data_IF_067031347181
#
_entry.id   IF_067031347181
#
_cell.length_a   1.000
_cell.length_b   1.000
_cell.length_c   1.000
_cell.angle_alpha   90.00
_cell.angle_beta   90.00
_cell.angle_gamma   90.00
#
_symmetry.space_group_name_H-M   'P 1'
#
loop_
_entity.id
_entity.type
_entity.pdbx_description
1 polymer ?
#
# COMPACT_ATOMS: atom_id res chain seq x y z
N UNK A 1 11.44 -20.29 -10.30
CA UNK A 1 12.03 -20.49 -9.16
C UNK A 1 13.01 -18.96 -8.81
N UNK A 2 12.46 -17.97 -8.47
CA UNK A 2 13.04 -16.74 -8.01
C UNK A 2 12.35 -16.67 -6.68
N UNK A 3 13.22 -16.86 -5.72
CA UNK A 3 12.34 -16.24 -4.40
C UNK A 3 11.85 -15.02 -4.34
N UNK A 4 10.87 -14.59 -3.97
CA UNK A 4 10.27 -13.37 -3.22
C UNK A 4 9.44 -13.65 -2.19
N UNK A 5 11.20 -13.15 -1.38
CA UNK A 5 10.86 -12.77 0.65
C UNK A 5 9.65 -11.76 0.19
N UNK A 6 8.27 -11.86 0.87
CA UNK A 6 7.63 -10.92 1.48
C UNK A 6 7.44 -10.86 2.41
N UNK A 7 7.19 -10.70 3.40
CA UNK A 7 6.85 -10.64 4.82
C UNK A 7 5.56 -9.77 5.17
N UNK A 8 4.33 -10.00 5.10
CA UNK A 8 3.33 -9.81 6.14
C UNK A 8 2.36 -10.34 6.73
N UNK A 9 1.78 -9.39 8.01
CA UNK A 9 1.71 -9.59 9.31
C UNK A 9 0.15 -9.04 9.82
N UNK A 10 -0.80 -9.06 9.72
CA UNK A 10 -2.49 -8.65 10.23
C UNK A 10 -2.31 -8.46 11.88
N UNK A 11 -2.14 -7.14 12.46
CA UNK A 11 -2.39 -7.04 13.62
C UNK A 11 -2.92 -5.77 14.07
N UNK A 12 -4.30 -5.68 14.40
CA UNK A 12 -4.99 -4.04 14.57
C UNK A 12 -4.38 -3.61 15.66
N UNK A 13 -3.50 -2.35 15.51
CA UNK A 13 -3.39 -1.56 16.10
C UNK A 13 -2.95 -0.48 15.09
N UNK A 14 -3.41 1.06 15.16
CA UNK A 14 -3.25 2.08 14.75
C UNK A 14 -1.90 2.37 14.84
N UNK A 15 -1.11 2.36 13.11
CA UNK A 15 -0.42 3.34 12.38
C UNK A 15 0.97 2.25 12.29
N UNK A 16 0.67 1.22 11.33
CA UNK A 16 1.73 1.08 9.72
C UNK A 16 1.05 0.42 8.60
N UNK A 17 0.14 1.09 7.43
CA UNK A 17 -0.60 0.72 6.47
C UNK A 17 0.60 0.49 5.41
N UNK A 18 1.04 -0.55 5.04
CA UNK A 18 1.38 -1.55 4.10
C UNK A 18 0.35 -1.76 3.55
N UNK A 19 -0.22 -1.50 2.14
CA UNK A 19 -1.49 -1.67 1.58
C UNK A 19 -1.08 -1.63 -0.29
N UNK A 20 -1.25 -2.44 -0.94
CA UNK A 20 -1.87 -3.73 -1.63
C UNK A 20 -1.32 -4.99 -1.97
N UNK A 21 -0.77 -5.89 -1.54
CA UNK A 21 -0.56 -6.76 -2.33
C UNK A 21 -1.45 -8.03 -2.36
N UNK A 22 -2.27 -7.81 -3.32
CA UNK A 22 -3.40 -9.59 -3.60
C UNK A 22 -2.34 -10.48 -3.47
N UNK A 23 -2.60 -11.71 -2.58
CA UNK A 23 -1.60 -12.62 -2.83
C UNK A 23 -2.97 -13.90 -2.64
N UNK A 24 -2.72 -15.05 -3.45
CA UNK A 24 -3.24 -16.09 -3.84
C UNK A 24 -2.58 -17.08 -2.60
N UNK A 25 -3.08 -17.45 -1.37
CA UNK A 25 -2.55 -18.72 -0.99
C UNK A 25 -3.12 -20.08 -1.10
N UNK A 26 -2.72 -20.94 -1.68
CA UNK A 26 -3.53 -21.97 -2.06
C UNK A 26 -3.05 -23.31 -1.03
N UNK A 27 -3.83 -24.09 -0.66
CA UNK A 27 -3.65 -25.38 0.50
C UNK A 27 -4.60 -26.27 0.25
N UNK A 28 -4.13 -27.26 -0.70
CA UNK A 28 -4.98 -28.74 -1.41
C UNK A 28 -5.70 -27.92 -2.65
N UNK A 29 -6.03 -27.14 -3.15
CA UNK A 29 -6.29 -26.78 -4.52
C UNK A 29 -7.28 -25.72 -4.41
N UNK A 30 -8.05 -25.05 -3.34
CA UNK A 30 -9.19 -24.29 -3.10
C UNK A 30 -8.35 -22.51 -3.02
N UNK A 31 -7.43 -22.19 -3.01
CA UNK A 31 -7.05 -20.84 -3.05
C UNK A 31 -7.58 -19.57 -2.81
N UNK A 32 -7.35 -19.16 -1.51
CA UNK A 32 -7.62 -17.87 -1.00
C UNK A 32 -7.05 -16.80 -1.51
N UNK A 33 -7.62 -15.78 -1.79
CA UNK A 33 -7.51 -14.37 -2.02
C UNK A 33 -6.83 -13.23 -0.73
N UNK A 34 -5.88 -13.12 -0.22
CA UNK A 34 -5.64 -12.19 1.01
C UNK A 34 -4.99 -10.86 0.28
N UNK A 35 -4.86 -9.49 1.10
CA UNK A 35 -5.03 -8.93 1.66
C UNK A 35 -3.37 -8.72 2.19
N UNK A 36 -2.27 -8.10 1.45
CA UNK A 36 -1.52 -7.67 2.59
C UNK A 36 -1.74 -6.05 3.21
N UNK A 37 -1.60 -5.95 4.69
CA UNK A 37 -2.05 -5.00 4.93
C UNK A 37 -1.03 -4.11 6.21
N UNK A 38 -0.19 -4.79 6.14
CA UNK A 38 0.65 -4.62 7.19
C UNK A 38 1.83 -5.20 7.88
N UNK A 39 3.08 -5.07 8.49
CA UNK A 39 3.99 -5.86 8.24
C UNK A 39 4.65 -6.29 9.71
N UNK A 40 4.99 -7.65 9.43
CA UNK A 40 5.57 -7.84 10.80
C UNK A 40 6.69 -9.02 10.67
N UNK A 41 7.59 -8.99 12.13
CA UNK A 41 8.67 -9.91 12.40
C UNK A 41 9.04 -11.42 12.52
N UNK A 42 8.74 -12.27 12.29
CA UNK A 42 8.73 -13.41 12.72
C UNK A 42 10.21 -14.15 12.15
N UNK A 43 10.51 -15.91 13.17
CA UNK A 43 11.54 -16.35 12.73
C UNK A 43 10.54 -17.20 11.30
N UNK A 44 10.95 -17.62 10.53
CA UNK A 44 10.82 -18.54 9.10
C UNK A 44 9.57 -18.38 8.93
N UNK A 45 8.84 -17.31 9.39
CA UNK A 45 7.07 -16.99 8.85
C UNK A 45 7.08 -16.02 7.85
N UNK A 46 6.82 -16.56 6.27
CA UNK A 46 6.72 -15.42 5.29
C UNK A 46 5.19 -14.58 5.20
N UNK A 47 4.26 -14.89 6.41
CA UNK A 47 2.72 -14.29 6.38
C UNK A 47 2.41 -14.91 7.73
N UNK A 48 1.71 -14.09 8.38
CA UNK A 48 1.13 -14.14 9.66
C UNK A 48 0.01 -13.29 9.04
N UNK A 49 -1.15 -14.14 8.99
CA UNK A 49 -2.60 -14.27 9.33
C UNK A 49 -3.72 -13.74 9.92
N UNK A 50 -4.65 -13.25 9.85
CA UNK A 50 -5.76 -13.24 10.63
C UNK A 50 -6.46 -14.35 10.77
N UNK A 51 -6.77 -14.46 12.17
CA UNK A 51 -7.69 -15.78 12.39
C UNK A 51 -8.35 -16.45 11.52
N UNK A 52 -9.25 -15.52 10.96
CA UNK A 52 -10.29 -15.60 9.53
C UNK A 52 -9.51 -16.07 8.54
N UNK A 53 -8.43 -15.40 8.13
CA UNK A 53 -7.84 -16.04 7.02
C UNK A 53 -7.39 -17.39 7.05
N UNK A 54 -6.38 -17.22 8.27
CA UNK A 54 -5.69 -18.24 8.58
C UNK A 54 -6.85 -19.76 8.82
N UNK A 55 -7.93 -19.66 9.23
CA UNK A 55 -9.51 -20.57 9.49
C UNK A 55 -9.49 -20.86 8.18
N UNK A 56 -9.54 -20.21 7.23
CA UNK A 56 -9.86 -20.58 6.00
C UNK A 56 -9.00 -21.57 4.85
N UNK A 57 -7.75 -21.41 5.38
CA UNK A 57 -6.67 -22.52 5.02
C UNK A 57 -6.69 -23.83 5.70
N UNK A 58 -8.08 -24.14 6.05
CA UNK A 58 -8.10 -25.53 7.07
C UNK A 58 -9.47 -26.18 6.03
N UNK A 59 -8.98 -27.45 5.83
CA UNK A 59 -10.15 -28.32 5.12
C UNK A 59 -11.57 -28.36 5.72
N UNK A 60 -12.54 -28.74 5.70
CA UNK A 60 -13.90 -28.68 6.19
C UNK A 60 -13.28 -29.69 7.52
N UNK A 61 -13.91 -28.68 8.87
CA UNK A 61 -14.38 -29.56 10.00
C UNK A 61 -12.41 -29.37 10.89
N UNK A 62 -11.49 -29.23 9.72
CA UNK A 62 -10.10 -29.30 10.52
C UNK A 62 -9.76 -27.82 10.96
N UNK A 63 -10.32 -27.06 11.30
CA UNK A 63 -9.84 -25.67 11.63
C UNK A 63 -9.15 -25.91 12.98
N UNK A 64 -10.03 -26.47 13.83
CA UNK A 64 -9.40 -26.38 15.19
C UNK A 64 -7.55 -27.51 15.08
N UNK A 65 -7.99 -27.78 14.83
CA UNK A 65 -6.22 -28.66 14.64
C UNK A 65 -5.30 -27.65 13.79
N UNK A 66 -5.81 -27.05 12.65
CA UNK A 66 -4.80 -26.23 12.06
C UNK A 66 -4.47 -24.96 12.96
N UNK A 67 -5.28 -24.63 13.92
CA UNK A 67 -4.82 -23.24 14.62
C UNK A 67 -4.27 -23.98 15.90
N UNK A 68 -4.14 -25.75 16.66
CA UNK A 68 -3.62 -26.18 17.14
C UNK A 68 -1.77 -26.44 16.60
N UNK A 69 -1.79 -26.39 15.17
CA UNK A 69 -0.48 -26.63 14.37
C UNK A 69 0.85 -25.05 14.56
N UNK A 70 -0.49 -24.07 14.35
CA UNK A 70 -0.08 -22.73 15.08
C UNK A 70 0.67 -22.35 13.63
N UNK A 71 1.51 -22.61 12.72
CA UNK A 71 2.32 -22.24 11.94
C UNK A 71 1.90 -23.67 10.72
N UNK A 72 1.43 -23.07 9.00
CA UNK A 72 1.15 -23.96 7.81
C UNK A 72 2.24 -23.56 6.69
N UNK A 73 2.93 -24.10 5.85
CA UNK A 73 3.51 -24.04 4.78
C UNK A 73 2.48 -23.54 3.84
N UNK A 74 2.76 -22.49 2.79
CA UNK A 74 1.38 -22.07 1.96
C UNK A 74 2.23 -22.35 0.63
N UNK A 75 1.75 -22.30 -0.38
CA UNK A 75 1.95 -21.83 -1.81
C UNK A 75 1.41 -20.75 -2.13
N UNK A 76 2.16 -19.80 -2.82
CA UNK A 76 1.93 -18.89 -3.00
C UNK A 76 2.31 -17.66 -4.09
N UNK A 77 0.97 -16.68 -4.95
CA UNK A 77 1.70 -15.90 -5.85
C UNK A 77 0.52 -14.71 -5.75
N UNK A 78 1.20 -13.22 -6.13
CA UNK A 78 0.88 -11.81 -6.09
C UNK A 78 -0.55 -12.14 -7.42
N UNK A 79 -1.10 -11.19 -7.53
CA UNK A 79 -2.45 -11.24 -8.04
C UNK A 79 -2.81 -9.80 -8.14
N UNK A 80 -2.91 -9.15 -9.75
CA UNK A 80 -3.76 -8.02 -9.31
C UNK A 80 -5.30 -7.87 -8.96
N UNK A 81 -5.13 -6.51 -8.51
CA UNK A 81 -5.85 -6.23 -7.63
C UNK A 81 -6.43 -4.79 -7.82
N UNK A 82 -7.97 -4.76 -7.91
CA UNK A 82 -8.25 -3.06 -8.36
C UNK A 82 -9.24 -2.69 -7.05
N UNK A 83 -9.26 -1.74 -6.45
CA UNK A 83 -10.08 -1.22 -5.91
C UNK A 83 -11.29 -0.70 -6.39
N UNK A 84 -12.38 -1.23 -6.06
CA UNK A 84 -13.57 -0.42 -6.87
C UNK A 84 -13.56 0.08 -8.53
N UNK A 85 -12.86 -0.91 -9.15
CA UNK A 85 -12.10 -0.13 -10.21
C UNK A 85 -11.49 1.14 -10.87
N UNK A 86 -10.81 1.51 -9.62
CA UNK A 86 -9.74 2.73 -9.55
C UNK A 86 -8.51 2.09 -9.99
N UNK A 87 -7.63 3.33 -10.90
CA UNK A 87 -6.15 2.65 -10.67
C UNK A 87 -5.23 2.83 -9.92
N UNK A 88 -5.48 4.01 -9.16
CA UNK A 88 -4.36 4.73 -8.53
C UNK A 88 -6.24 5.82 -8.02
N UNK A 89 -5.68 5.37 -6.27
CA UNK A 89 -6.25 6.44 -4.96
C UNK A 89 -5.44 7.38 -4.56
N UNK A 90 -5.61 8.45 -3.90
CA UNK A 90 -5.01 9.52 -3.21
C UNK A 90 -5.93 9.58 -1.85
N UNK A 91 -6.04 9.48 -0.39
CA UNK A 91 -6.11 9.80 0.25
C UNK A 91 -5.33 10.88 1.36
N UNK A 92 -5.81 12.21 2.05
CA UNK A 92 -5.39 12.80 3.03
C UNK A 92 -5.04 11.85 4.46
N UNK A 93 -3.88 11.96 4.78
CA UNK A 93 -3.71 11.47 6.13
C UNK A 93 -4.22 12.05 7.28
N UNK A 94 -5.02 11.28 8.09
CA UNK A 94 -5.60 12.21 9.12
C UNK A 94 -4.75 13.14 9.84
N UNK A 95 -3.45 12.70 10.29
CA UNK A 95 -2.74 13.66 10.54
C UNK A 95 -1.69 14.61 9.98
N UNK A 96 -2.54 14.68 8.93
CA UNK A 96 -2.17 16.40 7.68
C UNK A 96 -2.29 17.32 8.60
N UNK A 97 -1.20 18.25 8.53
CA UNK A 97 -1.60 19.87 9.13
C UNK A 97 -1.35 20.82 8.14
N UNK A 98 -1.97 20.88 7.22
CA UNK A 98 -1.35 21.41 5.90
C UNK A 98 -1.93 22.70 6.10
N UNK A 99 -0.97 23.86 6.36
CA UNK A 99 0.27 24.12 4.92
C UNK A 99 1.32 23.65 5.64
N UNK A 100 1.50 23.10 6.89
CA UNK A 100 2.78 23.28 7.52
C UNK A 100 3.57 21.68 7.42
N UNK A 101 2.80 20.65 7.64
CA UNK A 101 2.66 18.95 7.27
C UNK A 101 1.48 18.57 6.19
N UNK A 102 2.38 17.68 4.79
CA UNK A 102 1.15 17.15 4.48
C UNK A 102 1.48 15.35 4.07
N UNK A 103 0.79 14.74 4.92
CA UNK A 103 0.91 13.44 4.76
C UNK A 103 -0.40 12.76 3.90
N UNK A 104 0.19 12.11 2.82
CA UNK A 104 -1.11 11.10 1.84
C UNK A 104 -0.92 9.27 1.87
N UNK A 105 -1.91 9.04 2.34
CA UNK A 105 -1.64 7.78 1.86
C UNK A 105 -2.59 7.18 0.49
N UNK A 106 -1.43 6.66 -0.69
CA UNK A 106 -1.17 6.34 -2.17
C UNK A 106 -1.83 4.66 -1.93
N UNK A 107 -2.98 4.80 -2.94
CA UNK A 107 -3.18 3.43 -3.44
C UNK A 107 -3.09 3.19 -4.78
N UNK A 108 -2.24 1.85 -5.25
CA UNK A 108 -2.24 1.60 -6.34
C UNK A 108 -2.55 0.27 -6.58
N UNK A 109 -3.61 0.17 -8.05
CA UNK A 109 -4.16 -0.99 -8.43
C UNK A 109 -3.35 -1.78 -9.14
N UNK A 110 -3.25 -3.27 -9.50
CA UNK A 110 -2.07 -4.36 -10.54
C UNK A 110 -1.53 -4.91 -9.43
N UNK A 111 -0.82 -5.27 -9.83
CA UNK A 111 0.50 -6.05 -9.52
C UNK A 111 1.67 -4.82 -9.34
N UNK A 112 1.05 -3.68 -9.28
CA UNK A 112 2.21 -2.28 -9.42
C UNK A 112 2.65 -2.27 -7.50
N UNK A 113 3.70 -0.82 -7.77
CA UNK A 113 4.64 -0.61 -6.67
C UNK A 113 4.74 0.96 -6.92
N UNK A 114 4.58 1.77 -5.94
CA UNK A 114 4.50 3.22 -6.47
C UNK A 114 6.50 3.23 -5.60
N UNK A 115 7.21 3.54 -6.64
CA UNK A 115 9.19 3.56 -5.81
C UNK A 115 9.37 5.46 -5.69
N UNK A 116 8.69 6.30 -6.13
CA UNK A 116 8.48 7.39 -5.77
C UNK A 116 7.59 8.24 -5.87
N UNK A 117 7.38 9.20 -5.27
CA UNK A 117 6.11 10.36 -5.20
C UNK A 117 6.76 12.21 -5.03
N UNK A 118 6.25 12.57 -6.25
CA UNK A 118 6.96 13.86 -6.35
C UNK A 118 5.91 15.22 -6.68
N UNK A 119 5.56 15.72 -5.71
CA UNK A 119 4.48 17.14 -6.09
C UNK A 119 4.91 18.07 -6.40
N UNK A 120 4.28 19.11 -7.41
CA UNK A 120 4.70 20.71 -7.80
C UNK A 120 3.48 21.25 -8.06
N UNK A 121 3.80 22.31 -7.37
CA UNK A 121 2.58 23.46 -7.40
C UNK A 121 2.30 23.84 -8.65
N UNK A 122 1.29 24.46 -9.13
CA UNK A 122 0.94 24.69 -10.68
C UNK A 122 1.94 25.87 -11.23
N UNK A 123 1.87 26.92 -10.26
CA UNK A 123 2.79 28.31 -10.62
C UNK A 123 4.26 27.37 -10.66
N UNK A 124 4.60 26.69 -10.28
CA UNK A 124 5.94 26.02 -10.07
C UNK A 124 6.21 25.10 -10.79
N UNK A 125 7.76 25.35 -11.76
CA UNK A 125 8.06 24.18 -12.61
C UNK A 125 9.11 23.18 -12.14
N UNK A 126 9.17 22.89 -10.67
CA UNK A 126 10.28 22.13 -10.37
C UNK A 126 9.28 21.12 -9.52
N UNK A 127 10.09 20.02 -9.86
CA UNK A 127 9.06 18.46 -8.81
C UNK A 127 10.22 18.53 -7.61
N UNK A 128 9.28 18.67 -6.83
CA UNK A 128 9.89 18.10 -5.09
C UNK A 128 9.21 17.17 -4.88
N UNK A 129 10.54 15.80 -4.44
CA UNK A 129 10.42 14.36 -3.87
C UNK A 129 9.48 14.57 -2.18
N UNK A 130 8.51 13.74 -2.15
CA UNK A 130 7.94 13.39 -0.89
C UNK A 130 8.81 12.10 -0.87
N UNK A 131 8.75 12.13 0.82
CA UNK A 131 9.17 11.32 1.95
C UNK A 131 8.71 10.32 1.78
N UNK A 132 8.75 8.70 1.95
CA UNK A 132 7.56 7.60 2.28
C UNK A 132 8.07 7.56 3.83
N UNK A 133 7.23 7.91 4.04
CA UNK A 133 6.90 7.86 5.72
C UNK A 133 7.21 6.58 6.20
N UNK A 134 6.17 5.80 6.11
CA UNK A 134 6.11 4.05 6.24
C UNK A 134 4.99 3.73 5.19
N UNK A 135 5.12 2.59 5.07
CA UNK A 135 3.72 1.58 4.31
C UNK A 135 3.51 1.96 2.91
N UNK A 136 2.12 2.74 2.98
CA UNK A 136 2.04 3.72 1.70
C UNK A 136 1.61 5.49 1.89
N UNK A 137 1.87 5.53 3.04
CA UNK A 137 1.95 7.16 3.54
C UNK A 137 2.96 7.53 3.05
N UNK A 138 2.94 8.80 2.30
CA UNK A 138 4.03 9.71 1.85
C UNK A 138 3.87 11.29 2.31
N UNK A 139 4.81 11.59 2.54
CA UNK A 139 4.91 13.13 3.30
C UNK A 139 6.12 14.21 3.52
N UNK A 140 5.95 15.44 3.33
CA UNK A 140 6.40 16.41 3.31
C UNK A 140 6.17 17.86 4.36
N UNK A 141 7.19 17.95 5.05
CA UNK A 141 6.97 19.48 6.25
C UNK A 141 7.33 20.08 5.05
N UNK A 142 6.15 21.13 5.15
CA UNK A 142 6.27 22.74 4.67
C UNK A 142 5.73 22.82 3.21
N UNK A 143 4.76 21.48 2.91
CA UNK A 143 4.40 21.54 1.33
C UNK A 143 4.02 23.01 0.80
N UNK A 144 4.34 23.42 -0.47
CA UNK A 144 3.94 24.36 -1.14
C UNK A 144 2.58 24.49 -1.12
N UNK A 145 2.16 25.96 -1.16
CA UNK A 145 0.86 26.72 -0.69
C UNK A 145 -0.09 26.52 -1.94
N UNK A 146 -0.72 26.05 -2.65
CA UNK A 146 -1.75 25.96 -3.71
C UNK A 146 -2.13 25.09 -4.12
N UNK A 147 -2.36 25.15 -5.97
CA UNK A 147 -3.18 23.97 -6.25
C UNK A 147 -1.63 22.72 -6.54
N UNK A 148 -1.82 21.68 -6.07
CA UNK A 148 -0.79 20.70 -6.00
C UNK A 148 -1.15 19.74 -7.08
N UNK A 149 -0.29 19.01 -8.11
CA UNK A 149 -0.05 18.01 -8.70
C UNK A 149 0.81 16.90 -8.19
N UNK A 150 0.71 15.77 -8.54
CA UNK A 150 0.98 14.92 -7.98
C UNK A 150 2.20 14.06 -9.03
N UNK A 151 3.04 13.78 -9.00
CA UNK A 151 3.88 12.42 -9.89
C UNK A 151 4.20 11.42 -9.38
N UNK A 152 3.84 9.66 -9.74
CA UNK A 152 4.03 8.71 -9.48
C UNK A 152 4.74 7.88 -10.08
N UNK A 153 5.95 7.61 -9.56
CA UNK A 153 6.64 6.14 -10.29
C UNK A 153 6.24 4.86 -9.88
N UNK A 154 5.62 4.51 -10.93
CA UNK A 154 5.13 3.30 -10.71
C UNK A 154 5.93 1.98 -11.14
N UNK A 155 5.98 1.28 -10.79
CA UNK A 155 7.04 -0.22 -10.89
C UNK A 155 5.94 -1.23 -11.45
N UNK A 156 5.86 -1.63 -13.03
CA UNK A 156 4.76 -3.46 -12.94
C UNK A 156 6.13 -4.01 -13.70
N UNK A 157 5.36 -4.87 -14.30
CA UNK A 157 6.47 -6.05 -15.32
C UNK A 157 6.60 -5.32 -16.76
N UNK A 158 6.36 -4.01 -16.92
CA UNK A 158 7.17 -3.57 -18.27
C UNK A 158 7.74 -2.89 -17.35
N UNK A 159 7.96 -2.23 -16.48
CA UNK A 159 9.51 -1.78 -15.70
C UNK A 159 9.14 -0.60 -15.36
N UNK A 160 9.66 1.18 -15.29
CA UNK A 160 9.21 1.96 -14.18
C UNK A 160 8.75 3.18 -15.14
N UNK A 161 7.35 3.75 -15.02
CA UNK A 161 6.60 4.29 -15.57
C UNK A 161 5.77 5.36 -14.80
N UNK A 162 6.05 6.65 -15.14
CA UNK A 162 5.82 7.80 -14.42
C UNK A 162 4.53 8.24 -14.87
N UNK A 163 3.46 8.30 -13.61
CA UNK A 163 1.80 8.54 -13.93
C UNK A 163 1.52 9.78 -13.00
N UNK A 164 1.05 10.96 -13.58
CA UNK A 164 0.60 12.55 -13.23
C UNK A 164 -1.23 12.45 -13.09
N UNK A 165 -1.22 13.30 -12.13
CA UNK A 165 -2.27 13.60 -11.83
C UNK A 165 -2.50 14.89 -10.92
N UNK A 166 -3.08 15.85 -11.82
CA UNK A 166 -3.00 16.80 -11.78
C UNK A 166 -4.36 18.05 -10.82
N UNK A 167 -4.38 18.82 -10.30
CA UNK A 167 -4.87 19.36 -9.13
C UNK A 167 -5.65 18.82 -8.18
N UNK A 168 -5.36 17.87 -7.49
CA UNK A 168 -5.26 16.42 -6.63
C UNK A 168 -5.71 16.92 -5.27
N UNK A 169 -4.79 17.85 -4.88
CA UNK A 169 -5.68 19.13 -3.49
C UNK A 169 -6.20 20.23 -4.20
N UNK A 170 -7.56 20.33 -3.67
CA UNK A 170 -8.01 21.63 -4.42
C UNK A 170 -7.73 22.57 -3.22
N UNK A 171 -7.60 23.89 -3.43
CA UNK A 171 -7.08 24.76 -2.86
C UNK A 171 -8.17 25.25 -1.34
N UNK A 172 -7.64 25.08 0.10
CA UNK A 172 -8.05 25.53 0.91
C UNK A 172 -6.93 27.32 0.92
N UNK A 173 -7.63 27.90 0.29
CA UNK A 173 -7.31 29.52 0.76
C UNK A 173 -6.20 29.98 -0.22
N UNK A 174 -6.49 31.34 -1.19
CA UNK A 174 -5.77 31.97 -2.14
C UNK A 174 -4.37 32.56 -1.60
N UNK A 175 -3.33 31.64 -1.46
CA UNK A 175 -1.85 32.89 -1.67
C UNK A 175 -1.39 32.43 -2.87
N UNK A 176 -0.77 33.47 -4.09
CA UNK A 176 0.41 33.56 -4.99
C UNK A 176 1.81 33.07 -4.02
N UNK A 177 2.58 32.86 -4.89
CA UNK A 177 3.92 32.69 -4.71
C UNK A 177 4.20 33.33 -4.21
N UNK A 178 5.21 33.73 -3.16
CA UNK A 178 6.35 35.00 -3.32
C UNK A 178 7.54 33.89 -2.89
#
# INVERSE_FOLDING_TARGET
>A
MEGLSMMAMLQEFLGCTRMELAVVLVISGDGMNVVVTDYGEGDRTDFILSSRAHAKLARPNLTLELFAYGEVDVEYRRISWHYNGYKLMFKVHENSRYPHYLAILLYVGGQNDITSVELRQEDCKEWIPMRRAYGIVWDMANPPVGSISLRLLVSDSAGLTWVQTDNVIPIIGNLSCL
#
